data_IF_046218936171
#
_entry.id   IF_046218936171
#
_cell.length_a   1.000
_cell.length_b   1.000
_cell.length_c   1.000
_cell.angle_alpha   90.00
_cell.angle_beta   90.00
_cell.angle_gamma   90.00
#
_symmetry.space_group_name_H-M   'P 1'
#
loop_
_entity.id
_entity.type
_entity.pdbx_description
1 polymer ?
#
# COMPACT_ATOMS: atom_id res chain seq x y z
N UNK A 1 17.75 4.32 0.04
CA UNK A 1 16.97 3.20 0.21
C UNK A 1 17.62 1.49 0.44
N UNK A 2 18.54 1.73 -0.45
CA UNK A 2 19.21 0.09 -0.40
C UNK A 2 19.58 -0.32 0.67
N UNK A 3 20.06 -0.23 2.08
CA UNK A 3 20.00 -0.05 3.59
C UNK A 3 18.92 -0.54 4.28
N UNK A 4 17.35 -0.31 3.82
CA UNK A 4 16.60 -0.53 4.93
C UNK A 4 16.01 -1.80 4.52
N UNK A 5 15.64 -2.03 2.74
CA UNK A 5 15.08 -3.16 2.40
C UNK A 5 15.70 -4.54 3.08
N UNK A 6 17.07 -4.94 3.31
CA UNK A 6 18.35 -5.77 3.81
C UNK A 6 17.54 -5.85 5.47
N UNK A 7 17.78 -4.63 5.67
CA UNK A 7 17.21 -4.95 7.43
C UNK A 7 15.46 -5.55 7.30
N UNK A 8 15.00 -5.14 6.90
CA UNK A 8 13.74 -5.71 6.63
C UNK A 8 13.24 -7.32 6.77
N UNK A 9 14.44 -7.96 5.39
CA UNK A 9 14.34 -9.19 5.31
C UNK A 9 14.85 -9.75 6.08
N UNK A 10 15.85 -9.33 6.75
CA UNK A 10 16.95 -9.86 8.35
C UNK A 10 15.81 -9.83 9.29
N UNK A 11 15.12 -8.95 9.55
CA UNK A 11 13.47 -8.95 10.44
C UNK A 11 12.47 -9.93 10.20
N UNK A 12 11.85 -9.99 9.06
CA UNK A 12 11.15 -11.11 8.45
C UNK A 12 11.52 -12.36 8.87
N UNK A 13 13.02 -12.45 8.44
CA UNK A 13 13.94 -13.93 8.41
C UNK A 13 13.90 -14.70 9.92
N UNK A 14 14.31 -13.41 10.76
CA UNK A 14 14.32 -13.41 12.42
C UNK A 14 13.39 -13.94 12.97
N UNK A 15 12.25 -13.06 13.04
CA UNK A 15 11.13 -13.80 13.45
C UNK A 15 10.55 -14.91 12.90
N UNK A 16 10.37 -15.45 11.70
CA UNK A 16 10.13 -16.67 11.17
C UNK A 16 11.58 -17.54 11.96
N UNK A 17 12.67 -17.58 12.04
CA UNK A 17 12.93 -18.27 12.85
C UNK A 17 12.68 -18.44 14.48
N UNK A 18 12.65 -17.75 14.75
CA UNK A 18 12.03 -17.25 16.34
C UNK A 18 10.56 -17.91 16.36
N UNK A 19 9.87 -17.76 15.72
CA UNK A 19 8.71 -18.41 15.94
C UNK A 19 8.72 -19.66 15.49
N UNK A 20 9.49 -20.30 14.71
CA UNK A 20 9.77 -21.82 14.26
C UNK A 20 10.56 -22.23 15.55
N UNK A 21 11.33 -21.62 16.64
CA UNK A 21 12.05 -22.15 17.63
C UNK A 21 11.00 -22.58 18.55
N UNK A 22 10.20 -21.54 19.23
CA UNK A 22 9.14 -21.44 19.87
C UNK A 22 8.06 -22.42 19.58
N UNK A 23 7.75 -22.80 18.64
CA UNK A 23 7.06 -23.86 18.65
C UNK A 23 8.05 -25.34 18.22
N UNK A 24 8.63 -25.35 18.26
CA UNK A 24 9.85 -26.77 18.07
C UNK A 24 10.15 -26.89 19.93
N UNK A 25 10.26 -25.93 20.12
CA UNK A 25 10.39 -26.04 21.96
C UNK A 25 9.29 -26.35 22.99
N UNK A 26 8.22 -26.00 22.31
CA UNK A 26 6.74 -26.23 22.68
C UNK A 26 6.53 -27.68 22.94
N UNK A 27 6.68 -27.80 21.01
CA UNK A 27 6.77 -29.77 20.63
C UNK A 27 7.33 -30.18 21.52
N UNK A 28 8.54 -30.15 21.56
CA UNK A 28 9.61 -31.05 22.63
C UNK A 28 8.65 -31.23 24.46
N UNK A 29 8.39 -29.80 24.15
CA UNK A 29 7.70 -30.13 26.08
C UNK A 29 6.55 -30.61 26.42
N UNK A 30 5.76 -31.00 25.03
CA UNK A 30 4.46 -32.02 25.07
C UNK A 30 3.31 -31.31 24.89
N UNK A 31 3.38 -29.40 24.70
CA UNK A 31 2.23 -28.67 23.79
C UNK A 31 1.68 -29.75 22.23
N UNK A 32 0.52 -29.36 22.29
CA UNK A 32 -0.05 -29.20 20.69
C UNK A 32 0.51 -27.92 20.09
N UNK A 33 1.29 -28.21 18.47
CA UNK A 33 1.59 -26.65 17.93
C UNK A 33 1.04 -27.15 16.84
N UNK A 34 0.09 -26.37 16.20
CA UNK A 34 -0.52 -26.62 14.61
C UNK A 34 0.45 -25.06 13.87
N UNK A 35 1.32 -26.20 12.99
CA UNK A 35 2.23 -24.90 12.40
C UNK A 35 1.76 -23.85 11.44
N UNK A 36 0.36 -24.12 10.98
CA UNK A 36 -0.36 -23.25 10.39
C UNK A 36 -1.47 -22.22 11.05
N UNK A 37 -2.11 -22.67 11.80
CA UNK A 37 -3.31 -22.17 12.58
C UNK A 37 -3.15 -22.12 14.03
N UNK A 38 -3.68 -21.46 14.76
CA UNK A 38 -3.86 -20.97 16.04
C UNK A 38 -2.28 -20.50 16.77
N UNK A 39 -1.67 -19.99 15.90
CA UNK A 39 -0.65 -18.83 16.71
C UNK A 39 -0.40 -18.57 18.12
N UNK A 40 -1.44 -17.96 18.22
CA UNK A 40 -2.12 -16.94 19.62
C UNK A 40 -1.72 -17.88 20.53
N UNK A 41 -2.07 -19.21 20.66
CA UNK A 41 -1.85 -19.86 21.92
C UNK A 41 -0.26 -20.67 22.10
N UNK A 42 0.48 -20.10 21.22
CA UNK A 42 1.91 -20.55 21.48
C UNK A 42 2.73 -19.24 22.34
N UNK A 43 2.39 -18.34 22.36
CA UNK A 43 2.46 -17.22 23.95
C UNK A 43 2.15 -17.89 25.14
N UNK A 44 1.51 -18.21 25.70
CA UNK A 44 0.75 -18.18 26.71
C UNK A 44 0.67 -19.61 27.34
N UNK A 45 1.22 -20.80 26.18
CA UNK A 45 1.93 -21.84 26.71
C UNK A 45 3.49 -21.96 26.76
N UNK A 46 4.18 -21.16 26.26
CA UNK A 46 5.61 -20.53 26.71
C UNK A 46 5.78 -19.85 28.24
N UNK A 47 4.93 -19.49 28.12
CA UNK A 47 4.43 -18.36 29.49
C UNK A 47 4.30 -19.67 30.61
N UNK A 48 3.74 -20.45 30.64
CA UNK A 48 3.25 -22.15 31.15
C UNK A 48 4.83 -22.34 31.32
N UNK A 49 5.30 -23.15 30.09
CA UNK A 49 6.49 -23.95 30.40
C UNK A 49 7.79 -23.29 31.12
N UNK A 50 7.59 -21.85 30.93
CA UNK A 50 8.61 -21.15 31.71
C UNK A 50 8.62 -20.89 33.09
N UNK A 51 7.81 -20.45 33.64
CA UNK A 51 7.04 -20.35 35.00
C UNK A 51 7.09 -22.19 35.45
N UNK A 52 6.90 -23.43 34.98
CA UNK A 52 6.88 -24.51 35.43
C UNK A 52 8.54 -25.03 35.15
N UNK A 53 9.10 -24.71 34.72
CA UNK A 53 10.45 -24.99 34.99
C UNK A 53 11.52 -24.35 35.72
N UNK A 54 11.70 -25.99 36.63
CA UNK A 54 12.92 -25.84 37.36
C UNK A 54 14.24 -25.02 37.30
N UNK A 55 14.64 -25.55 36.25
CA UNK A 55 16.22 -25.16 35.96
C UNK A 55 16.07 -23.60 35.51
N UNK A 56 16.72 -22.77 36.24
CA UNK A 56 16.74 -21.45 36.32
C UNK A 56 17.60 -21.05 34.61
N UNK A 57 18.36 -21.45 34.50
CA UNK A 57 18.65 -21.17 32.83
C UNK A 57 17.89 -21.59 31.65
N UNK A 58 16.86 -22.45 31.69
CA UNK A 58 16.04 -22.64 30.69
C UNK A 58 14.99 -22.00 31.06
N UNK A 59 14.33 -22.39 32.45
CA UNK A 59 13.30 -20.97 32.83
C UNK A 59 13.65 -19.30 32.06
N UNK A 60 14.99 -18.78 31.87
CA UNK A 60 14.99 -17.68 31.74
C UNK A 60 15.00 -17.11 30.13
N UNK A 61 15.15 -18.86 29.20
CA UNK A 61 15.28 -18.65 27.57
C UNK A 61 13.87 -18.77 27.21
N UNK A 62 12.94 -19.60 27.97
CA UNK A 62 12.25 -19.78 27.85
C UNK A 62 11.04 -18.54 27.57
N UNK A 63 11.41 -17.34 28.82
CA UNK A 63 10.68 -15.97 29.00
C UNK A 63 10.76 -15.58 28.19
N UNK A 64 12.52 -15.38 27.66
CA UNK A 64 13.15 -14.86 26.76
C UNK A 64 12.43 -14.89 25.00
N UNK A 65 11.99 -16.16 24.93
CA UNK A 65 10.79 -16.70 23.78
C UNK A 65 9.39 -16.36 23.83
N UNK A 66 8.86 -16.22 25.06
CA UNK A 66 7.93 -15.64 25.39
C UNK A 66 7.69 -13.90 24.95
N UNK A 67 8.45 -13.41 25.47
CA UNK A 67 8.59 -11.90 25.67
C UNK A 67 9.13 -11.66 23.74
N UNK A 68 9.80 -12.10 23.27
CA UNK A 68 10.72 -11.44 21.89
C UNK A 68 10.27 -11.39 20.78
N UNK A 69 9.29 -12.86 20.97
CA UNK A 69 8.41 -12.97 20.23
C UNK A 69 7.27 -11.88 19.74
N UNK A 70 6.50 -11.42 20.45
CA UNK A 70 5.55 -9.98 20.45
C UNK A 70 6.28 -9.08 20.40
N UNK A 71 7.64 -8.32 21.23
CA UNK A 71 8.37 -7.63 21.17
C UNK A 71 8.82 -7.12 20.07
N UNK A 72 8.80 -8.35 19.17
CA UNK A 72 10.06 -8.28 17.89
C UNK A 72 8.60 -8.34 16.79
N UNK A 73 7.47 -9.05 17.09
CA UNK A 73 5.97 -8.49 16.30
C UNK A 73 6.00 -7.58 16.28
N UNK A 74 5.84 -6.34 16.94
CA UNK A 74 5.49 -4.97 17.12
C UNK A 74 6.75 -4.31 16.36
N UNK A 75 8.03 -4.41 16.84
CA UNK A 75 9.09 -3.65 16.00
C UNK A 75 8.68 -3.67 14.74
N UNK A 76 8.50 -4.77 13.98
CA UNK A 76 8.40 -5.39 12.48
C UNK A 76 7.23 -4.88 11.80
N UNK A 77 6.17 -4.59 12.55
CA UNK A 77 4.80 -3.66 12.48
C UNK A 77 5.22 -2.09 12.00
N UNK A 78 5.58 -1.61 13.41
CA UNK A 78 6.04 -0.36 13.34
C UNK A 78 7.07 -0.17 12.29
N UNK A 79 8.21 -0.96 12.37
CA UNK A 79 8.96 -0.83 11.19
C UNK A 79 8.14 -0.49 9.74
N UNK A 80 7.36 -1.26 9.21
CA UNK A 80 6.73 -1.92 7.82
C UNK A 80 6.13 -0.44 7.97
N UNK A 81 5.15 0.54 8.77
CA UNK A 81 4.62 1.48 8.65
C UNK A 81 5.59 2.54 8.62
N UNK A 82 6.69 2.77 8.90
CA UNK A 82 7.35 3.81 8.72
C UNK A 82 8.21 3.84 7.39
N UNK A 83 8.52 2.84 7.34
CA UNK A 83 9.43 2.58 5.80
C UNK A 83 8.59 2.22 4.32
N UNK A 84 7.54 1.18 4.37
CA UNK A 84 6.57 1.04 3.28
C UNK A 84 6.18 2.51 2.60
N UNK A 85 5.55 3.29 3.18
CA UNK A 85 5.25 4.68 3.12
C UNK A 85 6.03 5.44 1.87
N UNK A 86 7.52 5.33 2.03
CA UNK A 86 8.80 6.13 1.65
C UNK A 86 8.64 5.12 0.57
N UNK A 87 8.86 3.64 0.48
CA UNK A 87 9.34 2.98 -1.10
C UNK A 87 7.73 3.49 -2.27
N UNK A 88 6.25 3.41 -1.40
CA UNK A 88 5.43 3.59 -2.41
C UNK A 88 4.89 5.17 -2.47
N UNK A 89 5.97 5.84 -2.04
CA UNK A 89 5.59 7.08 -3.05
C UNK A 89 6.66 7.18 -4.37
N UNK A 90 5.83 7.12 -5.10
CA UNK A 90 6.34 7.62 -6.68
C UNK A 90 6.58 8.97 -7.13
N UNK A 91 7.43 8.87 -7.42
CA UNK A 91 8.40 10.49 -7.87
C UNK A 91 7.33 11.08 -8.32
N UNK A 92 6.85 12.52 -7.73
CA UNK A 92 5.99 13.10 -8.72
C UNK A 92 6.32 14.03 -9.69
N UNK A 93 7.66 14.11 -10.07
CA UNK A 93 8.05 14.59 -11.01
C UNK A 93 8.44 13.52 -12.34
N UNK A 94 8.60 12.27 -11.98
CA UNK A 94 8.32 11.11 -12.99
C UNK A 94 6.89 11.02 -13.13
N UNK A 95 5.95 11.12 -12.61
CA UNK A 95 4.63 11.10 -12.42
C UNK A 95 4.31 12.13 -13.87
N UNK A 96 4.39 13.47 -13.32
CA UNK A 96 4.83 14.49 -13.94
C UNK A 96 4.98 14.00 -15.64
N UNK A 97 6.38 13.82 -15.62
CA UNK A 97 7.04 13.24 -16.89
C UNK A 97 5.97 12.28 -17.62
N UNK A 98 5.41 11.33 -17.01
CA UNK A 98 4.74 10.03 -17.86
C UNK A 98 3.11 11.12 -18.06
N UNK A 99 2.89 11.77 -17.11
CA UNK A 99 1.35 12.25 -17.46
C UNK A 99 2.23 13.46 -18.39
N UNK A 100 3.07 14.49 -19.09
CA UNK A 100 3.21 15.01 -20.22
C UNK A 100 3.23 14.33 -21.15
N UNK A 101 3.90 12.93 -21.42
CA UNK A 101 4.19 11.99 -22.49
C UNK A 101 2.64 11.15 -22.98
N UNK A 102 1.66 11.67 -22.42
CA UNK A 102 0.26 10.99 -22.68
C UNK A 102 -0.60 11.46 -23.53
N UNK A 103 -1.21 11.28 -23.91
CA UNK A 103 -2.48 11.73 -25.35
C UNK A 103 -4.03 10.99 -25.20
N UNK A 104 -4.56 11.74 -25.15
CA UNK A 104 -6.17 11.84 -25.16
C UNK A 104 -7.05 12.58 -25.47
N UNK A 105 -8.25 12.38 -26.49
CA UNK A 105 -9.47 13.60 -26.26
C UNK A 105 -10.57 12.26 -26.70
N UNK A 106 -11.65 12.77 -26.25
CA UNK A 106 -13.23 12.36 -26.13
C UNK A 106 -14.22 12.68 -25.69
N UNK A 107 -15.41 12.62 -26.12
CA UNK A 107 -16.29 13.02 -25.20
C UNK A 107 -16.65 11.99 -23.91
N UNK A 108 -17.11 12.76 -22.79
CA UNK A 108 -17.18 11.70 -21.71
C UNK A 108 -18.56 11.46 -21.81
N UNK A 109 -18.80 9.95 -21.76
CA UNK A 109 -19.53 8.74 -21.68
C UNK A 109 -20.49 8.54 -20.31
N UNK A 110 -18.99 8.59 -19.54
CA UNK A 110 -19.51 7.72 -18.21
C UNK A 110 -18.70 8.75 -17.30
N UNK A 111 -19.16 9.11 -16.15
CA UNK A 111 -18.77 9.58 -14.62
C UNK A 111 -19.08 9.04 -13.73
N UNK A 112 -18.18 8.42 -13.11
CA UNK A 112 -18.86 7.93 -11.66
C UNK A 112 -17.24 7.16 -10.51
N UNK A 113 -18.15 6.69 -9.45
CA UNK A 113 -16.91 6.65 -8.25
C UNK A 113 -16.90 4.98 -8.31
N UNK A 114 -15.51 4.42 -8.80
CA UNK A 114 -15.53 2.99 -9.18
C UNK A 114 -15.13 2.02 -7.91
N UNK A 115 -16.41 2.14 -7.16
CA UNK A 115 -16.63 1.28 -5.91
C UNK A 115 -15.62 0.01 -5.51
N UNK A 116 -15.60 -0.47 -6.66
CA UNK A 116 -14.92 -2.00 -6.35
C UNK A 116 -13.69 -1.56 -6.53
N UNK A 117 -12.66 -0.52 -6.88
CA UNK A 117 -11.08 -0.48 -7.31
C UNK A 117 -11.39 1.47 -6.42
N UNK A 118 -11.39 0.73 -5.05
CA UNK A 118 -11.14 1.86 -4.18
C UNK A 118 -11.90 3.19 -3.81
N UNK A 119 -13.19 3.40 -4.83
CA UNK A 119 -14.03 4.32 -5.16
C UNK A 119 -13.38 5.21 -5.75
N UNK A 120 -11.90 5.32 -6.51
CA UNK A 120 -11.49 6.08 -7.29
C UNK A 120 -12.78 6.67 -7.72
N UNK A 121 -12.84 8.70 -8.06
CA UNK A 121 -13.11 9.39 -8.93
C UNK A 121 -12.88 8.59 -10.77
N UNK A 122 -13.85 8.51 -11.77
CA UNK A 122 -13.14 8.24 -12.64
C UNK A 122 -14.12 8.15 -13.52
N UNK A 123 -13.77 8.56 -15.21
CA UNK A 123 -14.42 9.21 -16.57
C UNK A 123 -13.89 7.99 -17.70
N UNK A 124 -14.85 7.61 -18.12
CA UNK A 124 -14.85 6.92 -19.32
C UNK A 124 -15.42 8.05 -20.72
N UNK A 125 -14.10 8.18 -21.71
CA UNK A 125 -14.19 8.98 -22.49
C UNK A 125 -13.91 8.00 -23.78
N UNK A 126 -15.02 8.44 -25.19
CA UNK A 126 -15.29 7.87 -26.41
C UNK A 126 -14.58 8.72 -27.59
N UNK A 127 -13.42 7.95 -28.05
CA UNK A 127 -12.55 8.30 -29.06
C UNK A 127 -12.45 7.54 -30.06
N UNK A 128 -13.20 7.51 -31.45
CA UNK A 128 -12.99 6.73 -32.69
C UNK A 128 -13.51 5.42 -32.50
N UNK A 129 -14.89 5.35 -32.25
CA UNK A 129 -15.49 4.19 -31.67
C UNK A 129 -14.68 3.27 -30.17
N UNK A 130 -13.83 3.66 -29.78
CA UNK A 130 -13.08 3.52 -28.27
C UNK A 130 -13.53 3.87 -27.31
N UNK A 131 -13.18 3.11 -26.44
CA UNK A 131 -13.89 3.97 -24.73
C UNK A 131 -12.85 3.82 -23.92
N UNK A 132 -11.98 5.08 -23.91
CA UNK A 132 -10.88 4.80 -22.60
C UNK A 132 -11.51 4.96 -21.36
N UNK A 133 -10.55 4.66 -20.20
CA UNK A 133 -11.23 4.85 -18.85
C UNK A 133 -9.90 5.69 -18.05
N UNK A 134 -10.16 7.04 -17.89
CA UNK A 134 -9.06 7.39 -17.00
C UNK A 134 -10.06 7.81 -15.44
N UNK A 135 -8.54 7.45 -14.87
CA UNK A 135 -8.63 7.32 -13.53
C UNK A 135 -7.41 7.75 -13.20
N UNK A 136 -7.08 9.06 -13.04
CA UNK A 136 -6.25 9.91 -12.72
C UNK A 136 -6.24 10.98 -11.03
N UNK A 137 -5.74 10.58 -10.13
CA UNK A 137 -6.29 11.36 -8.85
C UNK A 137 -6.20 13.11 -8.97
N UNK A 138 -4.84 13.10 -9.57
CA UNK A 138 -3.99 14.55 -9.87
C UNK A 138 -5.42 15.59 -10.75
N UNK A 139 -5.64 14.86 -11.82
CA UNK A 139 -6.89 15.45 -12.60
C UNK A 139 -7.99 15.92 -11.89
N UNK A 140 -8.45 15.04 -11.22
CA UNK A 140 -9.52 15.19 -10.30
C UNK A 140 -9.79 15.63 -9.20
N UNK A 141 -8.54 16.39 -8.17
CA UNK A 141 -8.33 17.47 -7.45
C UNK A 141 -9.09 18.67 -7.69
N UNK A 142 -9.27 19.74 -6.56
CA UNK A 142 -9.53 20.81 -7.21
C UNK A 142 -10.54 21.29 -7.51
N UNK A 143 -11.55 20.47 -7.79
CA UNK A 143 -13.20 20.68 -8.36
C UNK A 143 -13.01 20.10 -9.56
N UNK A 144 -12.04 19.61 -10.20
CA UNK A 144 -12.38 19.60 -11.92
C UNK A 144 -12.93 17.60 -11.65
N UNK A 145 -13.31 17.22 -11.03
CA UNK A 145 -13.85 15.99 -11.07
C UNK A 145 -15.60 16.32 -10.92
N UNK A 146 -15.80 17.50 -10.55
CA UNK A 146 -17.20 17.93 -10.20
C UNK A 146 -17.57 19.01 -11.61
N UNK A 147 -16.65 19.78 -12.10
CA UNK A 147 -16.60 20.48 -13.24
C UNK A 147 -17.18 20.03 -14.28
N UNK A 148 -16.30 18.77 -14.43
CA UNK A 148 -16.48 17.73 -15.58
C UNK A 148 -17.82 17.08 -16.21
N UNK A 149 -18.82 16.76 -16.99
CA UNK A 149 -20.15 16.35 -16.88
C UNK A 149 -19.89 15.57 -18.20
N UNK A 150 -21.17 14.69 -18.17
CA UNK A 150 -21.17 13.38 -19.25
C UNK A 150 -21.83 14.80 -20.60
N UNK A 151 -21.14 14.47 -21.59
CA UNK A 151 -21.40 14.44 -23.06
C UNK A 151 -20.30 16.16 -23.02
N UNK A 152 -19.91 16.07 -22.06
CA UNK A 152 -18.33 17.08 -22.60
C UNK A 152 -16.99 16.65 -23.32
N UNK A 153 -16.46 17.71 -23.97
CA UNK A 153 -15.04 17.18 -24.76
C UNK A 153 -14.05 17.44 -23.90
N UNK A 154 -13.63 16.23 -23.03
CA UNK A 154 -12.05 16.71 -22.89
C UNK A 154 -10.97 16.46 -23.72
N UNK A 155 -9.82 17.40 -23.41
CA UNK A 155 -8.49 16.55 -24.36
C UNK A 155 -7.15 16.93 -23.52
N UNK A 156 -6.55 15.99 -23.44
CA UNK A 156 -4.94 16.00 -22.97
C UNK A 156 -3.83 16.34 -24.46
N UNK A 157 -3.16 16.84 -24.37
CA UNK A 157 -1.97 17.21 -25.40
C UNK A 157 -0.87 16.74 -24.75
N UNK A 158 0.21 15.85 -26.04
CA UNK A 158 1.61 15.98 -25.38
C UNK A 158 2.13 17.22 -25.16
N UNK A 159 3.14 16.58 -24.17
CA UNK A 159 4.05 18.34 -23.60
C UNK A 159 3.28 18.60 -22.77
N UNK A 160 1.89 18.84 -22.89
CA UNK A 160 0.73 19.76 -21.93
C UNK A 160 0.80 19.37 -20.67
N UNK A 161 0.81 20.23 -19.19
CA UNK A 161 0.24 19.54 -17.90
C UNK A 161 -1.05 19.64 -18.27
N UNK A 162 -1.71 20.83 -18.51
CA UNK A 162 -3.28 20.87 -18.25
C UNK A 162 -4.17 20.15 -18.90
N UNK A 163 -5.45 19.88 -18.83
CA UNK A 163 -6.31 19.14 -19.50
C UNK A 163 -7.29 20.34 -20.12
N UNK A 164 -8.05 20.38 -21.14
CA UNK A 164 -8.81 20.92 -21.39
C UNK A 164 -9.78 20.24 -21.58
N UNK A 165 -11.00 21.12 -21.06
CA UNK A 165 -12.05 21.21 -21.06
C UNK A 165 -13.16 22.03 -22.16
N UNK A 166 -14.02 21.11 -22.81
CA UNK A 166 -14.86 22.29 -23.59
C UNK A 166 -16.15 21.62 -22.99
N UNK A 167 -16.69 22.37 -22.91
CA UNK A 167 -18.04 22.75 -22.17
C UNK A 167 -19.39 23.49 -22.59
N UNK A 168 -19.92 23.71 -23.83
CA UNK A 168 -21.02 23.99 -24.27
C UNK A 168 -20.40 25.63 -24.81
N UNK A 169 -19.24 24.98 -25.84
CA UNK A 169 -18.36 25.75 -26.55
C UNK A 169 -17.45 26.98 -25.86
N UNK A 170 -17.34 27.05 -24.56
CA UNK A 170 -15.91 27.21 -23.96
C UNK A 170 -15.10 26.40 -23.78
N UNK A 171 -14.16 27.02 -23.80
CA UNK A 171 -12.73 26.15 -23.50
C UNK A 171 -12.32 26.33 -21.77
N UNK A 172 -12.02 25.80 -20.97
CA UNK A 172 -11.01 25.38 -19.91
C UNK A 172 -10.43 24.82 -19.53
N UNK A 173 -8.98 25.47 -18.66
CA UNK A 173 -8.36 24.89 -18.36
C UNK A 173 -8.13 23.83 -17.21
N UNK A 174 -8.39 22.36 -17.18
CA UNK A 174 -8.47 21.72 -15.99
C UNK A 174 -6.71 21.35 -15.15
N UNK A 175 -6.19 22.65 -14.33
CA UNK A 175 -4.86 22.22 -13.92
C UNK A 175 -4.54 21.03 -13.10
N UNK A 176 -3.72 21.05 -13.44
CA UNK A 176 -3.07 19.59 -13.14
C UNK A 176 -1.58 19.53 -12.23
N UNK A 177 -1.50 19.74 -11.29
CA UNK A 177 0.03 20.16 -10.15
C UNK A 177 -0.02 18.86 -9.51
N UNK A 178 1.03 18.12 -10.13
CA UNK A 178 2.17 17.05 -9.01
C UNK A 178 2.40 17.07 -8.10
N UNK A 179 3.03 18.47 -8.00
CA UNK A 179 4.02 19.36 -6.73
C UNK A 179 5.04 18.95 -7.01
N UNK A 180 5.41 18.85 -8.53
CA UNK A 180 7.12 18.62 -8.87
C UNK A 180 7.13 20.14 -9.37
N UNK A 181 8.43 20.99 -8.09
CA UNK A 181 9.00 22.15 -8.61
C UNK A 181 10.09 21.96 -9.24
N UNK A 182 10.20 22.55 -10.94
CA UNK A 182 11.13 22.53 -11.93
C UNK A 182 12.21 23.51 -11.34
#
# INVERSE_FOLDING_TARGET
MDKIFPIMMMLVIGLNGLWYWVKSTLKQNGYEVSWFWNHVKDIPNMWKLAKNTNNPTLRTRYFLMAVGLPIGTIIFIASFFIIVPSLMQSDPCENARYFKQSEWSGIVVKKYRDTPNHNYKTIEIQYDNKIEKIQNWVIFQNGNFELIEIGDLISKRTGENNVRLYKNGSETFLEVDYGCNE
#
